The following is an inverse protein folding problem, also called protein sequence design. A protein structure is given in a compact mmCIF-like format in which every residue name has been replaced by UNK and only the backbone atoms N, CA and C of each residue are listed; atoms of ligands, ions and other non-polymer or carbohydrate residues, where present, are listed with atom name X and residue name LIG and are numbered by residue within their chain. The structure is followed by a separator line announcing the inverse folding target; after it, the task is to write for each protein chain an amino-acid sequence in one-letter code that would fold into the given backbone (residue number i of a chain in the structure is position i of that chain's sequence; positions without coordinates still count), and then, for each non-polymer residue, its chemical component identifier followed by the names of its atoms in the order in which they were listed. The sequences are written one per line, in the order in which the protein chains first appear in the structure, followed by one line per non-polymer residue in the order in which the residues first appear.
data_IF_085263622098
#
_entry.id   IF_085263622098
#
_cell.length_a   1.000
_cell.length_b   1.000
_cell.length_c   1.000
_cell.angle_alpha   90.00
_cell.angle_beta   90.00
_cell.angle_gamma   90.00
#
_symmetry.space_group_name_H-M   'P 1'
#
loop_
_entity.id
_entity.type
_entity.pdbx_description
1 polymer ?
#
# COMPACT_ATOMS: atom_id res chain seq x y z
N UNK A 1 5.08 -15.08 0.85
CA UNK A 1 5.80 -13.64 0.75
C UNK A 1 4.45 -12.62 0.04
N UNK A 2 4.47 -11.32 0.42
CA UNK A 2 3.45 -10.50 0.49
C UNK A 2 4.14 -9.60 -0.70
N UNK A 3 3.36 -8.63 -1.52
CA UNK A 3 4.10 -7.89 -2.60
C UNK A 3 2.82 -7.09 -2.75
N UNK A 4 2.55 -5.37 -2.24
CA UNK A 4 1.66 -4.35 -2.61
C UNK A 4 2.71 -3.68 -3.82
N UNK A 5 2.18 -3.15 -5.00
CA UNK A 5 3.25 -2.73 -6.06
C UNK A 5 2.09 -1.14 -6.22
N UNK A 6 2.87 -0.03 -6.45
CA UNK A 6 2.35 1.02 -6.59
C UNK A 6 2.83 1.88 -7.72
N UNK A 7 2.73 2.86 -8.56
CA UNK A 7 2.57 3.35 -9.44
C UNK A 7 1.86 4.54 -9.83
N UNK A 8 2.41 5.46 -9.96
CA UNK A 8 1.72 6.93 -10.04
C UNK A 8 2.17 7.71 -11.91
N UNK A 9 1.13 7.57 -12.56
CA UNK A 9 1.04 8.28 -13.57
C UNK A 9 0.84 10.14 -13.85
N UNK A 10 0.69 10.60 -14.74
CA UNK A 10 0.27 11.81 -14.54
C UNK A 10 -1.00 12.26 -14.57
N UNK A 11 -1.99 11.11 -15.17
CA UNK A 11 -3.27 11.26 -14.80
C UNK A 11 -3.87 10.02 -13.71
N UNK A 12 -2.88 9.04 -13.47
CA UNK A 12 -3.53 8.07 -12.10
C UNK A 12 -2.98 7.58 -11.37
N UNK A 13 -3.52 6.74 -10.44
CA UNK A 13 -2.43 5.84 -9.63
C UNK A 13 -3.03 4.51 -9.66
N UNK A 14 -2.04 3.50 -10.00
CA UNK A 14 -2.13 2.10 -10.07
C UNK A 14 -1.48 1.71 -8.82
N UNK A 15 -2.50 0.47 -8.05
CA UNK A 15 -1.71 0.13 -7.06
C UNK A 15 -2.14 -1.59 -7.19
N UNK A 16 -1.64 -2.45 -7.13
CA UNK A 16 -1.50 -4.14 -7.14
C UNK A 16 -1.42 -4.72 -5.93
N UNK A 17 -1.35 -6.02 -5.48
CA UNK A 17 -1.18 -7.02 -5.08
C UNK A 17 -1.59 -8.08 -4.77
N UNK A 18 -0.28 -9.22 -4.24
CA UNK A 18 -0.74 -10.51 -4.18
C UNK A 18 -2.10 -10.72 -2.94
N UNK A 19 -2.87 -12.13 -3.05
CA UNK A 19 -3.51 -12.83 -2.50
C UNK A 19 -3.01 -13.39 -1.06
N UNK A 20 -1.65 -13.88 -1.21
CA UNK A 20 -1.35 -14.48 -0.33
C UNK A 20 -1.29 -14.14 1.50
N UNK A 21 -1.65 -14.76 2.42
CA UNK A 21 -0.62 -14.56 3.68
C UNK A 21 -0.06 -15.62 4.03
N UNK A 22 1.30 -15.33 4.50
CA UNK A 22 2.04 -16.77 5.23
C UNK A 22 2.15 -16.43 6.80
N UNK A 23 1.90 -17.27 7.23
CA UNK A 23 2.32 -17.54 8.79
C UNK A 23 3.72 -18.80 8.75
N UNK A 24 4.01 -18.91 9.27
CA UNK A 24 5.80 -19.79 9.42
C UNK A 24 5.43 -21.28 9.26
N UNK A 25 4.63 -21.63 8.84
CA UNK A 25 3.89 -23.12 8.34
C UNK A 25 2.91 -22.56 7.33
N UNK A 26 2.24 -22.15 6.87
CA UNK A 26 0.79 -21.99 5.88
C UNK A 26 0.52 -20.88 5.03
N UNK A 27 0.52 -21.13 4.07
CA UNK A 27 -0.05 -20.57 3.03
C UNK A 27 -1.35 -20.19 2.65
N UNK A 28 -2.51 -19.32 3.04
CA UNK A 28 -3.17 -19.14 3.04
C UNK A 28 -3.86 -17.59 1.58
N UNK A 29 -4.66 -18.18 0.93
CA UNK A 29 -4.98 -17.44 0.00
C UNK A 29 -6.36 -16.45 0.79
N UNK A 30 -6.28 -15.09 0.61
CA UNK A 30 -7.43 -14.29 1.35
C UNK A 30 -8.60 -13.93 0.01
N UNK A 31 -9.51 -13.71 0.28
CA UNK A 31 -10.84 -13.45 0.29
C UNK A 31 -11.02 -12.17 -0.37
N UNK A 32 -10.84 -11.61 0.82
CA UNK A 32 -11.08 -9.80 0.83
C UNK A 32 -9.15 -9.55 0.40
N UNK A 33 -9.49 -8.45 -0.49
CA UNK A 33 -8.11 -8.37 -1.74
C UNK A 33 -7.54 -7.44 -0.31
N UNK A 34 -6.04 -6.70 -0.27
CA UNK A 34 -5.39 -6.30 0.38
C UNK A 34 -5.53 -4.97 -0.26
N UNK A 35 -5.84 -4.66 -0.99
CA UNK A 35 -5.94 -3.38 -2.41
C UNK A 35 -7.49 -2.80 -2.28
N UNK A 36 -8.00 -1.81 -1.51
CA UNK A 36 -9.83 -1.67 -1.53
C UNK A 36 -9.36 -0.14 -1.50
N UNK A 37 -10.85 0.56 -1.58
CA UNK A 37 -11.13 1.80 -1.70
C UNK A 37 -11.83 2.35 -0.28
N UNK A 38 -11.13 3.59 -0.18
CA UNK A 38 -11.57 3.98 1.14
C UNK A 38 -12.22 5.64 0.69
N UNK A 39 -13.40 6.27 0.46
CA UNK A 39 -13.58 7.04 -0.45
C UNK A 39 -12.81 7.42 -1.67
N UNK A 40 -12.34 8.47 -1.95
CA UNK A 40 -11.24 8.62 -3.15
C UNK A 40 -9.60 8.25 -2.85
N UNK A 41 -9.69 7.24 -1.63
CA UNK A 41 -8.57 6.89 -1.34
C UNK A 41 -8.01 5.38 -2.23
N UNK A 42 -7.46 5.48 -2.99
CA UNK A 42 -6.77 4.12 -3.46
C UNK A 42 -6.27 2.96 -2.55
N UNK A 43 -6.05 2.19 -1.71
CA UNK A 43 -5.13 1.64 -0.23
C UNK A 43 -4.93 0.58 -0.52
N UNK A 44 -3.32 0.00 -0.91
CA UNK A 44 -2.64 -1.03 -0.52
C UNK A 44 -2.10 -1.24 0.53
N UNK A 45 -1.97 -2.27 1.50
CA UNK A 45 -1.16 -2.66 2.89
C UNK A 45 -0.81 -4.17 3.15
N UNK A 46 0.70 -4.24 3.49
CA UNK A 46 1.69 -5.37 3.87
C UNK A 46 2.10 -5.04 5.66
N UNK A 47 2.37 -6.20 6.22
CA UNK A 47 2.28 -5.92 7.17
C UNK A 47 1.49 -6.84 8.15
N UNK A 48 0.97 -6.00 9.40
CA UNK A 48 0.01 -6.60 10.15
C UNK A 48 -1.33 -6.81 9.58
N UNK A 49 -2.00 -7.79 9.03
CA UNK A 49 -3.07 -7.69 8.62
C UNK A 49 -4.42 -6.87 9.54
N UNK A 50 -4.22 -7.32 10.35
CA UNK A 50 -5.40 -6.19 11.84
C UNK A 50 -5.18 -4.94 11.30
N UNK A 51 -3.75 -4.25 11.62
CA UNK A 51 -3.52 -2.59 11.28
C UNK A 51 -4.02 -2.38 9.86
N UNK A 52 -3.87 -3.36 8.56
CA UNK A 52 -3.94 -2.75 7.32
C UNK A 52 -5.52 -3.33 6.89
N UNK A 53 -6.11 -3.76 7.63
CA UNK A 53 -7.61 -3.30 7.47
C UNK A 53 -8.65 -2.55 8.48
N UNK A 54 -8.21 -1.80 9.43
CA UNK A 54 -8.40 -0.61 10.10
C UNK A 54 -8.62 0.31 9.13
N UNK A 55 -7.58 0.67 8.27
CA UNK A 55 -7.53 1.66 7.40
C UNK A 55 -9.10 1.57 6.26
N UNK A 56 -9.62 0.54 6.30
CA UNK A 56 -10.35 0.29 5.52
C UNK A 56 -11.83 0.93 6.01
N UNK A 57 -11.75 1.38 7.29
CA UNK A 57 -12.96 1.64 8.25
C UNK A 57 -12.58 3.63 8.72
N UNK A 58 -11.38 3.82 8.39
CA UNK A 58 -11.26 4.85 9.18
C UNK A 58 -12.00 6.24 8.29
N UNK A 59 -11.90 7.28 9.06
CA UNK A 59 -13.04 8.65 8.21
C UNK A 59 -11.99 9.05 7.47
N UNK A 60 -12.00 8.96 6.12
CA UNK A 60 -11.10 9.44 5.50
C UNK A 60 -11.99 10.33 4.71
N UNK A 61 -11.10 11.77 4.28
CA UNK A 61 -11.93 12.82 3.90
C UNK A 61 -11.98 12.39 1.95
N UNK A 62 -13.67 12.63 1.97
CA UNK A 62 -13.57 12.51 0.18
C UNK A 62 -12.45 13.53 -0.95
N UNK A 63 -12.28 14.25 -0.33
CA UNK A 63 -11.94 15.68 -0.57
C UNK A 63 -10.61 15.96 0.22
N UNK A 64 -9.35 16.16 -0.53
CA UNK A 64 -8.59 17.61 0.35
C UNK A 64 -7.58 17.98 -1.09
N UNK A 65 -7.40 19.32 -0.34
CA UNK A 65 -6.06 19.84 -1.59
C UNK A 65 -4.28 19.67 -1.04
N UNK A 66 -4.34 19.22 -0.15
CA UNK A 66 -3.04 18.46 0.69
C UNK A 66 -2.66 17.16 1.23
N UNK A 67 -3.10 16.12 0.00
CA UNK A 67 -3.51 14.68 0.69
C UNK A 67 -1.82 14.25 1.56
N UNK A 68 -0.98 14.59 1.43
CA UNK A 68 0.43 14.87 2.40
C UNK A 68 0.29 14.65 3.65
N UNK A 69 -0.26 16.37 3.81
CA UNK A 69 -0.81 16.98 4.96
C UNK A 69 -1.70 16.18 5.71
N UNK A 70 -2.89 16.06 4.78
CA UNK A 70 -3.95 14.97 4.98
C UNK A 70 -3.08 13.39 5.79
N UNK A 71 -2.60 12.47 4.98
CA UNK A 71 -1.96 11.56 5.78
C UNK A 71 -0.89 11.63 6.83
N UNK A 72 0.06 12.74 6.89
CA UNK A 72 0.69 12.84 8.11
C UNK A 72 -0.11 13.29 9.47
N UNK A 73 -1.03 14.15 9.22
CA UNK A 73 -1.33 14.35 10.26
C UNK A 73 -3.10 13.96 10.88
N UNK A 74 -4.00 14.04 10.11
CA UNK A 74 -5.39 13.64 10.28
C UNK A 74 -5.44 11.80 10.34
N UNK A 75 -4.88 11.44 9.27
CA UNK A 75 -5.25 9.77 9.19
C UNK A 75 -3.89 9.26 10.21
N UNK A 76 -3.01 9.59 10.36
CA UNK A 76 -1.81 9.39 11.34
C UNK A 76 -2.45 9.23 12.77
N UNK A 77 -2.96 10.53 13.01
CA UNK A 77 -3.30 10.53 14.47
C UNK A 77 -4.87 9.53 14.22
N UNK A 78 -6.01 9.12 13.57
CA UNK A 78 -6.77 8.77 14.04
C UNK A 78 -6.29 6.99 14.14
N UNK A 79 -5.56 6.42 13.35
CA UNK A 79 -4.94 5.44 13.24
C UNK A 79 -4.09 5.26 14.53
N UNK A 80 -2.98 6.06 14.90
CA UNK A 80 -2.36 6.06 16.39
C UNK A 80 -2.97 5.96 17.48
N UNK A 81 -4.53 7.08 18.31
CA UNK A 81 -5.43 6.55 18.79
C UNK A 81 -5.75 4.88 18.72
N UNK A 82 -6.54 4.66 17.50
CA UNK A 82 -6.72 3.46 17.37
C UNK A 82 -5.26 2.01 18.17
N UNK A 83 -4.29 2.08 17.13
CA UNK A 83 -3.38 1.08 17.95
C UNK A 83 -3.03 1.38 18.95
N UNK A 84 -3.28 2.74 19.89
CA UNK A 84 -2.46 2.91 21.23
C UNK A 84 -3.57 1.93 21.81
N UNK A 85 -4.82 1.99 21.97
CA UNK A 85 -5.67 0.71 22.52
C UNK A 85 -5.48 -0.90 22.00
N UNK A 86 -4.53 -0.90 21.36
CA UNK A 86 -3.82 -2.50 21.33
C UNK A 86 -2.94 -2.92 21.99
N UNK A 87 -2.73 -3.66 22.45
CA UNK A 87 -1.25 -4.26 23.01
C UNK A 87 -0.85 -4.67 22.15
N UNK A 88 -0.38 -4.99 20.54
CA UNK A 88 0.26 -5.65 19.70
C UNK A 88 1.14 -5.22 18.44
N UNK A 89 2.44 -5.54 18.42
CA UNK A 89 2.84 -5.30 17.08
C UNK A 89 2.13 -4.39 15.80
N UNK A 90 2.03 -3.72 15.73
CA UNK A 90 1.04 -3.31 14.91
C UNK A 90 1.26 -2.47 13.28
N UNK A 91 2.81 -2.42 13.54
CA UNK A 91 3.63 -2.73 12.09
C UNK A 91 2.90 -2.84 10.79
N UNK A 92 2.50 -1.68 9.93
CA UNK A 92 2.48 -2.06 8.44
C UNK A 92 2.57 -1.05 7.66
N UNK A 93 2.84 -1.30 6.11
CA UNK A 93 3.47 -0.40 5.55
C UNK A 93 2.31 -0.19 4.47
N UNK A 94 1.72 1.13 3.96
CA UNK A 94 0.56 1.46 3.35
C UNK A 94 1.32 1.87 1.53
N UNK A 95 0.49 1.51 0.95
CA UNK A 95 0.51 2.60 -0.22
C UNK A 95 -0.56 2.80 -0.58
N UNK A 96 -1.06 4.53 -0.85
CA UNK A 96 -1.89 5.44 -0.64
C UNK A 96 -1.90 6.45 -1.90
N UNK A 97 -3.00 6.22 -2.95
CA UNK A 97 -3.01 6.67 -3.73
C UNK A 97 -4.35 7.77 -3.76
N UNK A 98 -4.23 8.79 -3.91
CA UNK A 98 -4.99 9.93 -4.10
C UNK A 98 -4.89 10.83 -5.41
N UNK A 99 -6.04 11.11 -6.32
CA UNK A 99 -5.80 11.31 -7.80
C UNK A 99 -4.42 11.14 -8.51
N UNK A 100 -3.62 11.81 -8.94
CA UNK A 100 -2.34 11.29 -9.70
C UNK A 100 -1.44 10.86 -8.57
N UNK A 101 -1.23 10.97 -7.31
CA UNK A 101 -0.04 10.91 -5.80
C UNK A 101 -0.28 9.94 -5.79
N UNK A 102 0.70 9.31 -5.31
CA UNK A 102 1.41 8.03 -4.99
C UNK A 102 1.83 8.27 -3.69
N UNK A 103 1.68 8.11 -2.57
CA UNK A 103 2.15 8.06 -1.17
C UNK A 103 2.38 6.84 -0.32
N UNK A 104 3.65 6.30 0.04
CA UNK A 104 4.36 4.98 0.75
C UNK A 104 4.16 5.86 2.57
N UNK A 105 3.52 5.00 3.22
CA UNK A 105 2.58 5.60 4.41
C UNK A 105 3.21 4.55 5.53
N UNK A 106 4.34 4.56 6.81
CA UNK A 106 4.73 3.43 7.24
C UNK A 106 4.32 3.52 9.01
N UNK A 107 3.41 3.00 9.31
CA UNK A 107 3.22 2.78 11.00
C UNK A 107 4.17 2.96 11.83
N UNK A 108 5.12 2.31 11.36
CA UNK A 108 6.17 1.86 12.68
C UNK A 108 6.94 3.39 13.01
N UNK A 109 7.04 4.33 12.37
CA UNK A 109 7.92 5.87 12.45
C UNK A 109 7.14 6.69 12.20
N UNK A 110 5.65 6.52 11.02
CA UNK A 110 4.50 7.07 10.62
C UNK A 110 5.02 8.18 9.93
N UNK A 111 5.99 7.68 8.81
CA UNK A 111 6.71 8.33 7.88
C UNK A 111 5.61 8.50 6.44
N UNK A 112 5.50 9.47 5.78
CA UNK A 112 5.02 9.58 4.54
C UNK A 112 5.89 10.22 3.37
N UNK A 113 5.91 9.12 2.39
CA UNK A 113 6.58 9.69 0.94
C UNK A 113 5.86 9.35 0.06
N UNK A 114 5.93 10.82 -0.67
CA UNK A 114 5.41 11.12 -2.20
C UNK A 114 6.18 10.24 -2.91
N UNK A 115 6.01 9.10 -4.13
CA UNK A 115 6.48 8.55 -4.90
C UNK A 115 6.08 8.37 -6.26
N UNK A 116 6.60 8.16 -7.41
CA UNK A 116 6.10 7.59 -8.48
C UNK A 116 5.96 6.40 -8.75
N UNK A 117 6.49 5.93 -8.33
CA UNK A 117 6.83 4.18 -8.32
C UNK A 117 7.40 3.36 -6.90
N UNK A 118 6.84 2.53 -6.42
CA UNK A 118 7.70 1.80 -5.35
C UNK A 118 6.69 0.64 -4.96
N UNK A 119 7.12 -0.34 -4.18
CA UNK A 119 6.55 -1.54 -3.63
C UNK A 119 7.06 -2.15 -1.73
N UNK A 120 6.17 -2.16 -1.33
CA UNK A 120 6.18 -3.03 0.04
C UNK A 120 5.78 -4.41 0.53
N UNK A 121 6.21 -4.96 1.39
CA UNK A 121 6.20 -6.15 1.63
C UNK A 121 7.69 -6.92 1.70
N UNK A 122 7.21 -8.44 1.70
CA UNK A 122 8.38 -9.21 1.75
C UNK A 122 8.68 -9.13 0.17
N UNK A 123 8.07 -9.63 -0.16
CA UNK A 123 8.67 -8.91 -2.05
C UNK A 123 8.77 -8.22 -2.96
N UNK A 124 8.66 -6.59 -1.88
CA UNK A 124 8.91 -5.82 -2.04
C UNK A 124 10.62 -5.14 -3.36
N UNK A 125 11.31 -6.30 -2.70
CA UNK A 125 12.51 -5.94 -3.65
C UNK A 125 12.86 -6.81 -5.09
N UNK A 126 12.13 -7.86 -5.14
CA UNK A 126 11.86 -7.97 -6.52
C UNK A 126 10.69 -7.56 -7.18
N UNK A 127 9.85 -6.57 -6.71
CA UNK A 127 8.82 -6.00 -7.50
C UNK A 127 9.69 -4.71 -7.68
N UNK A 128 10.43 -4.37 -7.50
CA UNK A 128 11.32 -2.95 -7.30
C UNK A 128 12.82 -3.15 -8.69
N UNK A 129 13.27 -4.09 -8.92
CA UNK A 129 14.03 -4.41 -9.33
C UNK A 129 13.09 -5.01 -10.93
N UNK A 130 11.75 -5.41 -10.74
CA UNK A 130 10.92 -5.52 -12.03
C UNK A 130 10.80 -4.10 -12.86
N UNK A 131 10.02 -3.37 -11.84
CA UNK A 131 9.74 -2.22 -12.07
C UNK A 131 11.23 -1.48 -12.52
N UNK A 132 11.96 -1.60 -12.19
CA UNK A 132 13.15 -0.48 -12.82
C UNK A 132 13.62 -1.41 -14.00
N UNK A 133 13.72 -2.86 -13.88
CA UNK A 133 13.77 -3.02 -15.67
C UNK A 133 12.71 -2.93 -16.96
N UNK A 134 11.19 -2.58 -16.43
CA UNK A 134 10.31 -2.39 -16.84
C UNK A 134 10.16 -0.66 -17.78
N UNK A 135 11.26 -0.15 -17.04
CA UNK A 135 10.91 1.63 -17.28
C UNK A 135 10.56 1.42 -18.96
N UNK A 136 11.11 1.04 -19.85
CA UNK A 136 10.85 0.87 -21.07
C UNK A 136 9.76 0.69 -21.99
N UNK A 137 9.42 -0.02 -20.80
CA UNK A 137 7.39 -0.02 -21.06
C UNK A 137 6.47 1.27 -21.06
N UNK A 138 5.83 1.85 -21.55
CA UNK A 138 4.73 2.82 -21.46
C UNK A 138 3.45 2.49 -20.60
N UNK A 139 2.94 1.12 -20.68
CA UNK A 139 1.79 0.77 -19.97
C UNK A 139 1.98 0.69 -18.34
N UNK A 140 1.98 1.41 -17.71
CA UNK A 140 1.82 1.36 -15.53
C UNK A 140 1.38 0.00 -15.47
N UNK A 141 -0.38 -0.57 -16.33
CA UNK A 141 -0.78 -1.79 -15.77
C UNK A 141 0.22 -3.03 -16.32
N UNK A 142 0.65 -3.09 -16.87
CA UNK A 142 1.62 -4.27 -17.46
C UNK A 142 2.81 -4.16 -16.63
N UNK A 143 3.24 -3.23 -16.26
CA UNK A 143 4.49 -3.19 -15.50
C UNK A 143 4.37 -3.62 -14.03
N UNK A 144 2.97 -2.76 -13.81
CA UNK A 144 2.58 -3.43 -12.17
C UNK A 144 2.60 -4.51 -12.36
N UNK A 145 1.86 -5.55 -13.36
CA UNK A 145 1.02 -7.11 -13.60
C UNK A 145 3.00 -7.72 -13.20
N UNK A 146 4.07 -7.43 -14.88
CA UNK A 146 4.95 -8.02 -14.00
C UNK A 146 5.50 -7.95 -13.05
N UNK A 147 5.96 -6.99 -11.82
CA UNK A 147 6.23 -6.69 -10.96
C UNK A 147 5.49 -7.53 -10.02
N UNK A 148 3.85 -7.41 -9.55
CA UNK A 148 3.84 -9.01 -9.21
C UNK A 148 3.83 -10.51 -9.48
N UNK A 149 3.67 -10.33 -10.89
CA UNK A 149 4.29 -12.01 -11.32
C UNK A 149 5.55 -12.43 -10.81
N UNK A 150 6.73 -11.34 -10.84
CA UNK A 150 8.03 -11.47 -10.68
C UNK A 150 8.18 -12.13 -8.95
N UNK A 151 7.33 -11.33 -8.28
CA UNK A 151 7.31 -11.89 -6.93
C UNK A 151 6.79 -13.02 -7.03
N UNK A 152 5.88 -13.72 -7.08
CA UNK A 152 5.20 -14.79 -6.95
C UNK A 152 6.02 -16.33 -7.23
N UNK A 153 7.03 -15.86 -7.96
CA UNK A 153 7.82 -17.10 -8.53
C UNK A 153 9.09 -16.92 -7.84
#
# INVERSE_FOLDING_TARGET
MTCIVGIATKDKVYIGADRSVSDSEVILTLTRPKVFLNNNWLIGYSGTIGTGQLMEFLDLPSYTDNPYKTLRMDIANQLKDIINNTSEDSAADFLMGYGNKLFEFNTSDWSVIEIEETAVGSGAQICLGSLYTSKVYIDANARLMMALQAAIH
#
